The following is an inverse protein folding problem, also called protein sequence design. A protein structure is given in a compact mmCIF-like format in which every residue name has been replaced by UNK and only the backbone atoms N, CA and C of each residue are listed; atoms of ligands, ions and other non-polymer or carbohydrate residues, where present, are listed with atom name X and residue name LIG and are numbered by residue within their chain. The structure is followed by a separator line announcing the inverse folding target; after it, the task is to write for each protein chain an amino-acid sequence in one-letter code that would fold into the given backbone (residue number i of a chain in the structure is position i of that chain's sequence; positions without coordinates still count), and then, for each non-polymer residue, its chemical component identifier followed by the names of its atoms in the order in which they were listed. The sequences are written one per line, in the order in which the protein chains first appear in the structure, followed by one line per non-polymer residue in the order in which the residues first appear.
data_IF_187612340109
#
_entry.id   IF_187612340109
#
_cell.length_a   1.000
_cell.length_b   1.000
_cell.length_c   1.000
_cell.angle_alpha   90.00
_cell.angle_beta   90.00
_cell.angle_gamma   90.00
#
_symmetry.space_group_name_H-M   'P 1'
#
loop_
_entity.id
_entity.type
_entity.pdbx_description
1 polymer ?
#
# COMPACT_ATOMS: atom_id res chain seq x y z
N UNK A 1 -53.29 1.60 42.20
CA UNK A 1 -52.14 2.24 41.57
C UNK A 1 -51.21 0.94 41.22
N UNK A 2 -51.65 0.54 39.92
CA UNK A 2 -50.55 -0.51 39.68
C UNK A 2 -50.43 0.33 37.79
N UNK A 3 -49.15 0.56 37.44
CA UNK A 3 -49.09 1.00 35.98
C UNK A 3 -49.11 0.46 35.03
N UNK A 4 -49.68 0.94 33.86
CA UNK A 4 -50.29 0.61 32.02
C UNK A 4 -48.92 0.32 31.25
N UNK A 5 -49.03 -1.09 30.92
CA UNK A 5 -47.99 -1.46 29.68
C UNK A 5 -48.29 -1.36 28.63
N UNK A 6 -48.45 -1.43 28.00
CA UNK A 6 -49.70 -1.92 26.88
C UNK A 6 -48.29 -3.05 25.72
N UNK A 7 -48.87 -4.25 25.34
CA UNK A 7 -47.63 -5.15 24.22
C UNK A 7 -48.22 -4.55 22.91
N UNK A 8 -47.20 -4.52 22.45
CA UNK A 8 -47.07 -4.28 21.12
C UNK A 8 -46.57 -5.71 20.12
N UNK A 9 -47.20 -6.53 20.52
CA UNK A 9 -46.76 -7.77 19.11
C UNK A 9 -46.95 -6.47 17.81
N UNK A 10 -45.61 -6.36 17.00
CA UNK A 10 -46.10 -6.32 15.36
C UNK A 10 -45.04 -7.32 14.45
N UNK A 11 -45.90 -7.96 13.75
CA UNK A 11 -45.31 -9.07 12.84
C UNK A 11 -43.61 -8.67 12.33
N UNK A 12 -43.31 -9.74 12.18
CA UNK A 12 -41.62 -10.11 11.35
C UNK A 12 -42.42 -10.29 10.07
N UNK A 13 -42.51 -9.13 8.83
CA UNK A 13 -42.72 -9.40 7.86
C UNK A 13 -41.45 -9.37 7.37
N UNK A 14 -41.13 -10.81 6.80
CA UNK A 14 -39.89 -11.09 5.95
C UNK A 14 -40.14 -10.45 5.24
N UNK A 15 -39.11 -9.36 4.62
CA UNK A 15 -38.74 -8.88 3.28
C UNK A 15 -37.93 -9.56 2.58
N UNK A 16 -38.32 -11.08 1.51
CA UNK A 16 -37.24 -11.02 0.43
C UNK A 16 -36.55 -9.99 -0.09
N UNK A 17 -35.44 -9.69 0.61
CA UNK A 17 -34.58 -8.33 0.09
C UNK A 17 -33.72 -9.06 -1.39
N UNK A 18 -33.96 -8.38 -2.61
CA UNK A 18 -33.58 -8.68 -3.94
C UNK A 18 -31.84 -8.44 -3.61
N UNK A 19 -30.73 -9.21 -4.03
CA UNK A 19 -29.55 -8.79 -4.06
C UNK A 19 -29.60 -7.49 -5.12
N UNK A 20 -29.03 -6.44 -4.18
CA UNK A 20 -28.76 -4.91 -4.91
C UNK A 20 -27.59 -4.97 -5.74
N UNK A 21 -26.70 -5.83 -6.03
CA UNK A 21 -25.25 -5.86 -5.96
C UNK A 21 -25.40 -7.11 -8.02
N UNK A 22 -25.23 -6.45 -8.99
CA UNK A 22 -24.82 -7.07 -9.73
C UNK A 22 -23.76 -7.93 -9.74
N UNK A 23 -23.50 -9.41 -10.19
CA UNK A 23 -22.46 -10.11 -9.93
C UNK A 23 -20.79 -9.83 -10.27
N UNK A 24 -19.83 -9.49 -9.21
CA UNK A 24 -18.34 -9.09 -9.10
C UNK A 24 -17.89 -9.74 -10.46
N UNK A 25 -17.81 -9.57 -11.70
CA UNK A 25 -17.25 -10.29 -12.90
C UNK A 25 -16.53 -9.49 -14.02
N UNK A 26 -16.98 -7.81 -13.93
CA UNK A 26 -16.66 -7.11 -14.68
C UNK A 26 -15.90 -5.47 -14.47
N UNK A 27 -14.74 -5.99 -13.32
CA UNK A 27 -13.73 -4.76 -13.60
C UNK A 27 -12.88 -5.67 -15.09
N UNK A 28 -12.95 -4.65 -15.79
CA UNK A 28 -12.41 -4.70 -16.98
C UNK A 28 -10.41 -4.21 -16.64
N UNK A 29 -9.96 -5.55 -16.32
CA UNK A 29 -8.53 -5.51 -15.97
C UNK A 29 -7.83 -5.30 -17.37
N UNK A 30 -7.02 -4.43 -17.88
CA UNK A 30 -6.32 -4.68 -19.43
C UNK A 30 -5.30 -6.26 -19.30
N UNK A 31 -6.05 -7.17 -20.01
CA UNK A 31 -5.04 -8.27 -19.99
C UNK A 31 -3.62 -7.69 -20.63
N UNK A 32 -3.02 -6.78 -20.41
CA UNK A 32 -1.74 -6.89 -20.86
C UNK A 32 -0.88 -6.27 -19.73
N UNK A 33 -0.08 -7.39 -18.80
CA UNK A 33 0.74 -7.49 -17.91
C UNK A 33 1.09 -8.86 -18.40
N UNK A 34 2.65 -8.80 -19.30
CA UNK A 34 3.38 -10.09 -19.34
C UNK A 34 3.57 -10.61 -18.16
N UNK A 35 3.43 -11.84 -17.65
CA UNK A 35 3.32 -12.43 -16.35
C UNK A 35 4.72 -12.60 -16.68
N UNK A 36 5.50 -12.31 -15.28
CA UNK A 36 6.95 -12.60 -15.34
C UNK A 36 7.26 -14.28 -15.46
N UNK A 37 7.99 -14.56 -16.55
CA UNK A 37 8.60 -15.83 -16.51
C UNK A 37 8.59 -16.80 -14.95
N UNK A 38 8.00 -17.44 -14.31
CA UNK A 38 8.39 -18.42 -13.49
C UNK A 38 10.37 -18.62 -13.33
N UNK A 39 10.77 -18.26 -12.16
CA UNK A 39 12.12 -19.18 -12.24
C UNK A 39 13.13 -18.47 -11.79
N UNK A 40 14.02 -17.14 -12.36
CA UNK A 40 15.13 -16.55 -11.39
C UNK A 40 14.96 -16.33 -10.09
N UNK A 41 15.97 -17.18 -9.71
CA UNK A 41 15.90 -17.42 -7.85
C UNK A 41 16.76 -15.93 -7.87
N UNK A 42 16.44 -14.75 -7.24
CA UNK A 42 17.59 -13.68 -7.41
C UNK A 42 18.54 -14.33 -6.45
N UNK A 43 19.60 -14.93 -6.46
CA UNK A 43 20.98 -15.28 -5.39
C UNK A 43 21.47 -14.04 -4.38
N UNK A 44 20.59 -13.77 -3.85
CA UNK A 44 20.93 -12.93 -2.67
C UNK A 44 21.92 -13.46 -1.72
N UNK A 45 22.41 -14.79 -1.96
CA UNK A 45 22.37 -16.08 -0.99
C UNK A 45 23.79 -15.56 0.38
N UNK A 46 24.39 -15.17 -0.30
CA UNK A 46 25.72 -14.78 0.80
C UNK A 46 25.42 -13.41 1.40
N UNK A 47 24.44 -12.84 1.72
CA UNK A 47 24.22 -11.81 2.83
C UNK A 47 22.63 -12.24 2.99
N UNK A 48 22.36 -11.80 4.50
CA UNK A 48 21.05 -11.72 4.70
C UNK A 48 20.37 -10.34 4.36
N UNK A 49 19.68 -10.95 3.89
CA UNK A 49 18.48 -9.40 3.38
C UNK A 49 17.91 -8.97 5.12
N UNK A 50 17.51 -7.94 4.97
CA UNK A 50 16.46 -7.67 6.11
C UNK A 50 15.75 -6.83 4.83
N UNK A 51 14.10 -6.25 5.45
CA UNK A 51 13.08 -5.43 5.11
C UNK A 51 12.80 -4.67 6.16
N UNK A 52 13.40 -3.13 6.42
CA UNK A 52 13.18 -2.40 7.22
C UNK A 52 11.83 -1.65 7.22
N UNK A 53 10.72 -2.32 7.50
CA UNK A 53 9.24 -2.49 7.79
C UNK A 53 8.38 -2.87 8.39
N UNK A 54 7.94 -2.15 9.05
CA UNK A 54 6.62 -2.99 9.99
C UNK A 54 5.80 -3.59 9.22
N UNK A 55 5.46 -3.19 7.62
CA UNK A 55 3.92 -3.38 6.49
C UNK A 55 4.03 -4.67 6.89
N UNK A 56 2.67 -5.61 6.73
CA UNK A 56 2.33 -6.47 6.43
C UNK A 56 2.38 -6.86 5.24
N UNK A 57 1.93 -6.03 4.23
CA UNK A 57 1.72 -5.95 2.55
C UNK A 57 3.24 -6.15 2.27
N UNK A 58 3.97 -5.32 2.28
CA UNK A 58 5.40 -5.35 2.60
C UNK A 58 6.68 -6.93 2.34
N UNK A 59 5.91 -7.47 3.53
CA UNK A 59 6.74 -8.66 4.06
C UNK A 59 5.81 -9.91 3.19
N UNK A 60 4.32 -9.66 2.53
CA UNK A 60 3.46 -10.33 1.75
C UNK A 60 4.25 -10.39 0.44
N UNK A 61 4.36 -9.11 -0.21
CA UNK A 61 5.31 -8.74 -1.63
C UNK A 61 6.57 -9.62 -1.54
N UNK A 62 7.10 -9.06 -0.92
CA UNK A 62 8.57 -9.40 -0.84
C UNK A 62 8.93 -10.91 -0.84
N UNK A 63 8.06 -12.07 0.00
CA UNK A 63 7.67 -13.06 -0.17
C UNK A 63 7.42 -13.89 -1.47
N UNK A 64 6.99 -13.33 -2.38
CA UNK A 64 6.84 -13.28 -3.92
C UNK A 64 8.35 -13.36 -4.97
N UNK A 65 9.10 -13.12 -4.09
CA UNK A 65 10.48 -12.99 -4.80
C UNK A 65 11.32 -14.39 -4.52
N UNK A 66 10.67 -14.95 -3.67
CA UNK A 66 11.38 -16.56 -3.22
C UNK A 66 12.42 -16.20 -2.54
N UNK A 67 13.07 -14.88 -1.81
CA UNK A 67 14.26 -14.48 -1.68
C UNK A 67 13.87 -14.55 0.63
N UNK A 68 15.11 -15.01 0.97
CA UNK A 68 14.86 -15.16 2.38
C UNK A 68 15.42 -14.21 3.12
N UNK A 69 14.29 -13.50 4.28
CA UNK A 69 14.91 -12.44 4.85
C UNK A 69 14.28 -12.39 6.14
N UNK A 70 14.96 -11.31 6.97
CA UNK A 70 14.78 -11.04 8.12
C UNK A 70 13.65 -9.62 8.26
N UNK A 71 12.82 -9.50 9.12
CA UNK A 71 12.04 -8.06 9.68
C UNK A 71 12.33 -7.34 10.28
N UNK A 72 12.96 -6.05 9.98
CA UNK A 72 12.99 -4.91 11.44
C UNK A 72 12.22 -4.03 11.09
N UNK A 73 11.46 -3.84 12.16
CA UNK A 73 10.52 -2.26 11.93
C UNK A 73 11.55 -0.91 12.36
N UNK A 74 11.81 -0.13 11.51
CA UNK A 74 12.29 0.81 11.89
C UNK A 74 11.89 1.93 12.76
N UNK A 75 12.20 2.35 13.57
CA UNK A 75 12.23 3.70 14.59
C UNK A 75 12.71 4.60 13.84
N UNK A 76 12.13 5.64 12.94
CA UNK A 76 12.46 6.81 12.53
C UNK A 76 11.49 7.87 12.10
N UNK A 77 12.13 9.14 12.30
CA UNK A 77 11.14 10.19 11.98
C UNK A 77 11.18 10.15 10.66
N UNK A 78 9.72 10.69 10.54
CA UNK A 78 9.23 10.03 8.78
C UNK A 78 8.81 11.63 8.15
N UNK A 79 9.56 13.45 8.96
CA UNK A 79 9.31 14.55 8.98
C UNK A 79 10.13 14.56 7.57
N UNK A 80 9.67 15.69 6.80
CA UNK A 80 10.44 16.38 5.90
C UNK A 80 9.98 17.30 5.00
N UNK A 81 11.02 18.45 4.97
CA UNK A 81 10.62 19.86 3.86
C UNK A 81 10.20 19.67 2.66
N UNK A 82 10.59 18.05 2.04
CA UNK A 82 10.68 17.68 1.00
C UNK A 82 9.26 18.00 -0.05
N UNK A 83 9.12 18.64 -1.07
CA UNK A 83 7.63 18.53 -1.07
C UNK A 83 7.74 17.64 -2.69
N UNK A 84 8.74 17.16 -3.37
CA UNK A 84 8.69 16.58 -4.34
C UNK A 84 8.42 15.15 -4.39
N UNK A 85 7.01 14.48 -4.60
CA UNK A 85 6.70 12.95 -3.89
C UNK A 85 7.69 11.78 -4.24
N UNK A 86 8.20 12.40 -5.64
CA UNK A 86 9.24 11.27 -6.15
C UNK A 86 10.43 11.40 -4.82
N UNK A 87 11.07 12.59 -4.66
CA UNK A 87 11.89 12.60 -4.15
C UNK A 87 11.53 12.41 -2.40
N UNK A 88 10.71 12.61 -1.80
CA UNK A 88 10.57 12.85 -0.51
C UNK A 88 10.49 10.98 -0.24
N UNK A 89 9.26 10.20 -1.25
CA UNK A 89 9.42 8.68 -0.53
C UNK A 89 10.99 8.28 -1.00
N UNK A 90 11.46 8.72 -2.00
CA UNK A 90 12.91 8.17 -2.01
C UNK A 90 14.41 8.55 -0.49
N UNK A 91 13.85 9.79 -0.16
CA UNK A 91 14.62 9.95 1.02
C UNK A 91 14.07 9.30 2.38
N UNK A 92 12.95 9.10 2.24
CA UNK A 92 12.16 8.14 3.71
C UNK A 92 12.53 6.73 3.27
N UNK A 93 12.39 6.17 2.25
CA UNK A 93 12.37 4.90 2.13
C UNK A 93 14.25 4.56 2.56
N UNK A 94 15.16 5.55 2.10
CA UNK A 94 16.76 5.15 2.56
C UNK A 94 16.89 5.85 3.76
N UNK A 95 16.46 6.31 4.48
CA UNK A 95 16.15 6.90 6.11
C UNK A 95 15.87 5.61 7.09
N UNK A 96 15.20 4.83 6.44
CA UNK A 96 14.32 3.64 7.17
C UNK A 96 15.26 2.39 7.37
N UNK A 97 16.34 2.57 5.32
CA UNK A 97 17.01 1.72 5.38
C UNK A 97 18.47 1.67 6.18
N UNK A 98 19.00 2.95 6.11
CA UNK A 98 20.20 3.47 6.77
C UNK A 98 19.83 2.98 8.62
N UNK A 99 18.72 3.44 8.93
CA UNK A 99 18.36 3.35 10.53
C UNK A 99 19.06 2.10 11.05
N UNK A 100 18.18 0.88 9.98
CA UNK A 100 18.43 -0.69 10.32
C UNK A 100 19.76 -0.90 9.99
N UNK A 101 20.25 -0.58 8.64
CA UNK A 101 21.94 -0.83 8.28
C UNK A 101 22.76 -0.38 9.51
N UNK A 102 22.73 0.07 10.40
CA UNK A 102 23.53 0.98 11.18
C UNK A 102 23.50 0.18 12.36
N UNK A 103 22.75 -0.53 12.76
CA UNK A 103 22.72 -2.16 13.43
C UNK A 103 22.69 -3.29 13.13
N UNK A 104 23.07 -3.79 11.66
CA UNK A 104 22.72 -4.70 11.19
C UNK A 104 24.37 -4.65 10.04
N UNK A 105 25.24 -4.81 10.66
CA UNK A 105 26.47 -5.01 9.86
C UNK A 105 26.36 -6.36 8.89
N UNK A 106 27.01 -5.90 7.24
CA UNK A 106 26.88 -7.46 7.33
C UNK A 106 25.65 -7.79 5.87
N UNK A 107 24.85 -7.64 6.53
CA UNK A 107 23.27 -7.48 5.88
C UNK A 107 22.83 -5.89 4.52
N UNK A 108 22.06 -6.75 3.62
CA UNK A 108 21.59 -6.04 2.66
C UNK A 108 20.05 -5.48 3.09
N UNK A 109 19.98 -4.32 3.34
CA UNK A 109 18.88 -3.63 4.14
C UNK A 109 17.59 -2.62 2.74
N UNK A 110 16.58 -3.14 2.82
CA UNK A 110 15.93 -2.99 2.20
C UNK A 110 14.74 -1.88 2.94
N UNK A 111 14.59 -1.08 2.30
CA UNK A 111 13.55 -0.05 3.37
C UNK A 111 12.54 0.96 2.24
N UNK A 112 11.53 1.00 2.44
CA UNK A 112 10.36 1.36 1.49
C UNK A 112 9.51 2.26 2.26
N UNK A 113 9.00 3.50 1.17
CA UNK A 113 8.18 4.43 1.56
C UNK A 113 6.71 4.86 0.73
N UNK A 114 6.01 4.71 1.28
CA UNK A 114 4.38 4.95 0.17
C UNK A 114 3.53 6.01 0.55
N UNK A 115 3.65 7.11 -0.45
CA UNK A 115 2.34 8.34 -0.42
C UNK A 115 1.34 8.39 -1.42
N UNK A 116 0.23 8.58 -1.22
CA UNK A 116 -0.70 9.29 -2.04
C UNK A 116 -0.91 10.62 -2.18
N UNK A 117 -1.05 11.05 -3.53
CA UNK A 117 -0.49 12.05 -4.11
C UNK A 117 -2.46 12.53 -5.21
N UNK A 118 -2.95 13.59 -4.38
CA UNK A 118 -4.26 14.03 -5.24
C UNK A 118 -4.13 15.72 -5.34
N UNK A 119 -4.31 15.91 -6.78
CA UNK A 119 -4.24 17.48 -6.64
C UNK A 119 -2.94 18.05 -6.96
N UNK A 120 -1.74 17.46 -6.11
CA UNK A 120 -0.71 18.27 -5.87
C UNK A 120 -0.07 18.20 -4.29
N UNK A 121 -1.29 17.52 -3.67
CA UNK A 121 -1.40 17.51 -2.17
C UNK A 121 -1.36 15.76 -2.24
N UNK A 122 -0.01 16.01 -0.98
CA UNK A 122 -0.08 15.06 -0.42
C UNK A 122 -1.10 14.32 0.53
N UNK A 123 -2.02 13.53 0.70
CA UNK A 123 -3.28 12.58 1.43
C UNK A 123 -2.33 11.42 2.12
N UNK A 124 -2.70 11.81 3.39
CA UNK A 124 -2.14 11.15 4.67
C UNK A 124 -2.66 9.33 4.94
N UNK A 125 -2.64 8.76 6.34
CA UNK A 125 -3.58 8.09 6.50
C UNK A 125 -4.87 8.65 7.28
N UNK A 126 -6.02 8.25 7.52
CA UNK A 126 -7.02 8.96 8.33
C UNK A 126 -6.57 8.80 9.73
N UNK A 127 -6.56 10.00 10.71
CA UNK A 127 -6.04 10.34 11.85
C UNK A 127 -7.39 10.42 12.77
N UNK A 128 -8.73 10.27 12.19
CA UNK A 128 -9.74 10.19 12.66
C UNK A 128 -11.11 9.59 11.77
N UNK A 129 -12.32 9.17 12.44
CA UNK A 129 -13.14 9.03 11.87
C UNK A 129 -13.79 9.74 10.67
N UNK A 130 -13.86 11.08 11.37
CA UNK A 130 -14.40 12.25 10.37
C UNK A 130 -13.28 12.63 9.20
N UNK A 131 -11.96 12.55 9.67
CA UNK A 131 -10.78 12.72 8.41
C UNK A 131 -10.87 11.43 7.40
N UNK A 132 -10.77 10.58 8.16
CA UNK A 132 -11.24 9.07 6.86
C UNK A 132 -12.77 9.20 5.83
N UNK A 133 -13.66 10.70 6.67
CA UNK A 133 -14.40 10.70 5.43
C UNK A 133 -14.10 11.75 4.46
N UNK A 134 -13.29 13.10 4.86
CA UNK A 134 -13.26 13.73 4.30
C UNK A 134 -11.78 13.44 3.22
N UNK A 135 -11.42 12.46 3.42
CA UNK A 135 -10.10 11.88 2.57
C UNK A 135 -10.91 10.73 1.77
N UNK A 136 -11.50 10.47 1.93
CA UNK A 136 -12.84 9.51 1.19
C UNK A 136 -13.59 10.15 0.34
N UNK A 137 -14.47 11.58 0.42
CA UNK A 137 -14.84 12.10 -0.12
C UNK A 137 -13.82 13.01 -1.29
N UNK A 138 -12.44 13.50 -0.60
CA UNK A 138 -11.76 14.17 -1.42
C UNK A 138 -11.18 13.41 -2.60
N UNK A 139 -11.25 12.01 -2.94
CA UNK A 139 -11.22 10.97 -3.47
C UNK A 139 -12.01 10.45 -4.40
N UNK A 140 -13.10 10.75 -4.00
CA UNK A 140 -14.66 10.02 -4.29
C UNK A 140 -14.55 10.48 -6.30
N UNK A 141 -14.54 9.31 -7.44
CA UNK A 141 -14.53 9.93 -8.16
C UNK A 141 -13.47 10.46 -9.05
N UNK A 142 -12.21 10.39 -8.22
CA UNK A 142 -11.41 10.93 -8.64
C UNK A 142 -9.96 10.56 -9.18
N UNK A 143 -8.74 10.97 -9.51
CA UNK A 143 -7.81 10.32 -10.19
C UNK A 143 -6.64 10.82 -8.94
N UNK A 144 -6.08 9.96 -8.58
CA UNK A 144 -4.88 10.24 -8.03
C UNK A 144 -3.28 9.59 -8.32
N UNK A 145 -2.63 9.87 -7.62
CA UNK A 145 -1.29 8.89 -7.96
C UNK A 145 -0.85 8.43 -6.38
N UNK A 146 -0.44 7.21 -6.06
CA UNK A 146 0.76 6.47 -5.57
C UNK A 146 1.99 6.47 -6.04
N UNK A 147 3.01 6.72 -5.21
CA UNK A 147 4.11 7.09 -5.07
C UNK A 147 4.67 6.00 -3.69
N UNK A 148 5.59 5.09 -4.57
CA UNK A 148 6.22 4.43 -3.40
C UNK A 148 8.36 4.26 -3.93
N UNK A 149 8.54 4.70 -2.55
CA UNK A 149 9.88 5.14 -2.79
C UNK A 149 10.93 3.64 -2.51
N UNK A 150 11.61 3.09 -3.09
CA UNK A 150 12.45 2.12 -2.73
C UNK A 150 14.08 2.27 -2.53
N UNK A 151 14.83 1.72 -0.95
CA UNK A 151 15.93 1.46 -0.90
C UNK A 151 16.60 0.59 -0.39
N UNK A 152 17.79 0.47 -1.18
CA UNK A 152 18.39 -0.90 -0.62
C UNK A 152 19.96 -0.64 -0.59
N UNK A 153 20.78 -0.86 0.65
CA UNK A 153 21.71 -0.23 1.39
C UNK A 153 22.63 -1.75 1.70
N UNK A 154 23.77 -1.50 0.97
CA UNK A 154 24.97 -2.79 1.80
C UNK A 154 25.54 -2.69 2.85
N UNK A 155 26.70 -3.90 3.09
CA UNK A 155 27.05 -3.62 4.20
C UNK A 155 28.47 -2.34 3.98
N UNK A 156 28.82 -2.00 3.17
CA UNK A 156 29.78 -1.41 2.60
C UNK A 156 28.72 0.36 2.39
N UNK A 157 27.97 0.84 2.96
CA UNK A 157 27.29 1.92 2.69
C UNK A 157 26.74 2.22 1.09
N UNK A 158 26.90 1.70 0.53
CA UNK A 158 26.48 2.19 -1.25
C UNK A 158 24.99 1.77 -0.92
N UNK A 159 24.34 3.12 -1.61
CA UNK A 159 22.73 2.60 -1.80
C UNK A 159 21.99 3.06 -3.23
N UNK A 160 21.38 1.91 -3.35
CA UNK A 160 21.02 2.17 -4.53
C UNK A 160 19.28 2.60 -3.93
N UNK A 161 18.53 3.28 -5.04
CA UNK A 161 17.28 4.03 -5.10
C UNK A 161 16.45 3.86 -5.97
N UNK A 162 14.77 3.51 -6.34
CA UNK A 162 14.03 3.66 -7.16
C UNK A 162 12.67 3.82 -6.71
N UNK A 163 12.22 4.79 -7.80
CA UNK A 163 10.71 4.62 -7.48
C UNK A 163 9.44 4.49 -8.44
N UNK A 164 8.42 3.81 -7.95
CA UNK A 164 7.50 3.68 -9.10
C UNK A 164 5.96 4.36 -8.44
N UNK A 165 5.30 4.79 -9.53
CA UNK A 165 4.46 5.93 -9.93
C UNK A 165 3.21 4.72 -10.31
N UNK A 166 1.71 5.01 -9.87
CA UNK A 166 0.74 4.48 -10.31
C UNK A 166 -0.29 5.65 -10.19
N UNK A 167 -0.88 5.70 -11.65
CA UNK A 167 -1.94 6.39 -11.40
C UNK A 167 -3.51 5.43 -10.61
N UNK A 168 -4.31 5.77 -9.79
CA UNK A 168 -5.40 4.84 -9.16
C UNK A 168 -6.58 6.17 -9.49
N UNK A 169 -7.90 5.30 -10.20
CA UNK A 169 -8.98 5.75 -10.34
C UNK A 169 -10.24 5.19 -9.11
N UNK A 170 -10.70 6.01 -8.44
CA UNK A 170 -11.63 6.00 -7.51
C UNK A 170 -12.80 5.67 -8.27
N UNK A 171 -13.74 4.88 -7.62
CA UNK A 171 -15.05 5.25 -8.13
C UNK A 171 -16.14 6.01 -7.54
N UNK A 172 -17.14 6.87 -8.39
CA UNK A 172 -17.61 7.54 -8.13
C UNK A 172 -19.11 7.06 -6.99
N UNK A 173 -18.54 7.12 -5.96
CA UNK A 173 -19.91 6.30 -4.95
C UNK A 173 -20.82 7.48 -4.28
N UNK A 174 -22.24 6.98 -4.25
CA UNK A 174 -22.94 7.81 -3.51
C UNK A 174 -22.78 7.59 -2.12
N UNK A 175 -23.07 9.19 -1.35
CA UNK A 175 -22.46 9.20 0.01
C UNK A 175 -23.08 7.91 0.76
N UNK A 176 -24.43 7.64 0.57
CA UNK A 176 -24.56 6.22 1.22
C UNK A 176 -23.80 5.14 0.98
N UNK A 177 -23.13 4.99 0.05
CA UNK A 177 -22.30 4.00 -0.22
C UNK A 177 -21.09 4.16 0.63
N UNK A 178 -20.61 5.76 0.10
CA UNK A 178 -19.26 6.09 0.75
C UNK A 178 -18.92 6.02 2.30
N UNK A 179 -20.24 6.06 3.21
CA UNK A 179 -20.21 5.82 4.16
C UNK A 179 -19.68 4.76 5.00
N UNK A 180 -19.94 3.49 4.32
CA UNK A 180 -19.46 1.83 4.74
C UNK A 180 -17.94 1.85 4.83
N UNK A 181 -17.09 3.11 4.49
CA UNK A 181 -15.87 2.62 4.25
C UNK A 181 -15.20 3.69 5.05
N UNK A 182 -15.74 4.41 5.61
CA UNK A 182 -15.13 5.81 6.84
C UNK A 182 -14.76 4.53 8.26
N UNK A 183 -13.73 4.69 8.10
CA UNK A 183 -12.51 4.36 9.27
C UNK A 183 -12.34 2.79 8.97
N UNK A 184 -12.46 3.02 7.79
CA UNK A 184 -11.99 1.15 7.48
C UNK A 184 -10.53 0.41 7.28
N UNK A 185 -9.99 1.68 6.82
CA UNK A 185 -8.51 1.68 7.03
C UNK A 185 -7.57 2.87 7.03
N UNK A 186 -7.35 3.07 8.73
CA UNK A 186 -6.89 3.92 9.47
C UNK A 186 -5.17 3.91 9.11
N UNK A 187 -4.92 2.51 8.51
CA UNK A 187 -3.59 2.20 8.83
C UNK A 187 -2.77 2.73 7.36
N UNK A 188 -3.28 2.56 6.33
CA UNK A 188 -3.71 3.20 4.94
C UNK A 188 -3.45 4.56 4.58
N UNK A 189 -2.14 4.90 3.94
CA UNK A 189 -2.61 6.24 3.42
C UNK A 189 -3.64 6.72 2.35
N UNK A 190 -4.72 7.46 2.01
CA UNK A 190 -5.90 7.26 1.28
C UNK A 190 -7.03 6.90 1.68
N UNK A 191 -6.91 5.92 2.90
CA UNK A 191 -7.98 5.42 3.80
C UNK A 191 -8.38 4.27 2.87
N UNK A 192 -8.38 3.50 1.75
CA UNK A 192 -8.35 2.59 1.22
C UNK A 192 -7.73 1.08 1.04
N UNK A 193 -7.68 0.16 0.51
CA UNK A 193 -6.88 -0.73 0.51
C UNK A 193 -7.71 -2.04 -0.91
N UNK A 194 -6.53 -1.55 -2.24
CA UNK A 194 -7.22 -2.18 -3.38
C UNK A 194 -6.98 -3.64 -3.14
N UNK A 195 -6.29 -4.38 -1.93
CA UNK A 195 -6.70 -5.73 -1.78
C UNK A 195 -7.63 -6.42 -1.18
N UNK A 196 -8.57 -5.49 -0.48
CA UNK A 196 -9.31 -5.58 0.18
C UNK A 196 -10.32 -6.11 -0.86
N UNK A 197 -11.28 -7.55 -1.17
CA UNK A 197 -12.21 -7.57 -1.83
C UNK A 197 -13.46 -7.50 -1.84
N UNK A 198 -13.49 -6.38 -0.73
CA UNK A 198 -14.91 -6.10 0.11
C UNK A 198 -14.87 -4.70 -0.17
N UNK A 199 -13.57 -4.26 -0.62
CA UNK A 199 -13.36 -2.60 -0.79
C UNK A 199 -13.59 -2.35 -2.24
N UNK A 200 -14.84 -1.90 -2.97
CA UNK A 200 -14.77 -1.83 -4.62
C UNK A 200 -14.31 -0.10 -4.68
N UNK A 201 -13.74 0.95 -3.97
CA UNK A 201 -13.84 2.31 -3.87
C UNK A 201 -13.20 2.41 -4.93
N UNK A 202 -12.04 1.62 -5.43
CA UNK A 202 -10.74 1.55 -6.22
C UNK A 202 -11.38 0.47 -8.03
N UNK A 203 -11.38 2.10 -9.08
CA UNK A 203 -12.05 1.13 -10.15
C UNK A 203 -11.12 1.00 -11.33
N UNK A 204 -9.94 1.53 -11.23
CA UNK A 204 -8.95 1.70 -12.13
C UNK A 204 -7.81 1.62 -11.59
N UNK A 205 -6.54 1.07 -12.20
CA UNK A 205 -5.67 1.61 -11.89
C UNK A 205 -4.60 1.20 -12.89
N UNK A 206 -3.78 2.43 -13.03
CA UNK A 206 -2.68 2.32 -14.46
C UNK A 206 -1.16 2.29 -13.74
N UNK A 207 -0.52 1.19 -14.02
CA UNK A 207 0.91 1.10 -13.63
C UNK A 207 1.13 -0.11 -12.72
N UNK A 208 1.88 0.00 -12.17
CA UNK A 208 2.05 -1.68 -10.72
C UNK A 208 1.68 -1.62 -9.88
N UNK A 209 0.73 -2.71 -9.91
CA UNK A 209 -0.15 -2.84 -8.55
C UNK A 209 0.85 -3.17 -6.99
N UNK A 210 1.30 -3.97 -7.28
CA UNK A 210 2.10 -3.94 -6.07
C UNK A 210 2.85 -2.89 -5.63
N UNK A 211 3.27 -1.40 -6.45
CA UNK A 211 3.24 -0.22 -6.12
C UNK A 211 2.65 0.15 -4.91
N UNK A 212 0.95 0.46 -5.74
CA UNK A 212 -0.15 0.65 -5.15
C UNK A 212 -0.07 0.08 -3.69
N UNK A 213 0.26 -1.26 -3.70
CA UNK A 213 0.33 -1.82 -2.54
C UNK A 213 1.62 -1.57 -1.55
N UNK A 214 2.12 -0.82 -2.27
CA UNK A 214 3.82 -0.51 -1.28
C UNK A 214 4.95 -0.64 -1.30
N UNK A 215 4.96 -1.63 -2.45
CA UNK A 215 6.43 -2.38 -2.54
C UNK A 215 6.55 -2.96 -3.95
N UNK A 216 6.96 -1.99 -4.97
CA UNK A 216 6.95 -2.75 -6.43
C UNK A 216 7.99 -3.28 -6.61
N UNK A 217 7.98 -4.46 -7.29
CA UNK A 217 8.95 -5.98 -6.81
C UNK A 217 9.81 -5.72 -8.08
N UNK A 218 8.92 -4.89 -9.63
CA UNK A 218 10.12 -4.96 -10.89
C UNK A 218 10.87 -3.81 -10.02
N UNK A 219 10.87 -2.53 -9.21
CA UNK A 219 12.17 -1.66 -8.65
C UNK A 219 13.04 -2.47 -7.49
N UNK A 220 12.26 -3.37 -6.93
CA UNK A 220 13.18 -3.92 -5.91
C UNK A 220 14.26 -4.87 -6.55
N UNK A 221 13.38 -5.90 -7.70
CA UNK A 221 14.52 -6.88 -8.41
C UNK A 221 15.46 -6.21 -8.88
N UNK A 222 15.15 -4.93 -9.75
CA UNK A 222 16.57 -3.75 -10.15
C UNK A 222 17.73 -3.61 -8.93
N UNK A 223 17.14 -3.35 -8.35
CA UNK A 223 17.67 -3.02 -7.06
C UNK A 223 19.03 -3.97 -6.73
N UNK A 224 18.22 -5.29 -6.54
CA UNK A 224 18.73 -6.36 -6.15
C UNK A 224 20.20 -7.19 -7.14
N UNK A 225 19.70 -7.09 -8.37
CA UNK A 225 20.50 -7.59 -9.41
C UNK A 225 22.01 -6.62 -9.35
N UNK A 226 21.60 -5.04 -9.19
CA UNK A 226 22.55 -4.04 -9.37
C UNK A 226 23.46 -4.37 -8.30
N UNK A 227 22.73 -4.44 -6.61
CA UNK A 227 23.66 -4.85 -5.92
C UNK A 227 24.83 -5.87 -6.03
N UNK A 228 24.11 -7.01 -6.66
CA UNK A 228 25.04 -8.26 -6.71
C UNK A 228 26.08 -8.12 -7.99
N UNK A 229 25.31 -7.07 -8.63
CA UNK A 229 26.46 -7.29 -9.73
C UNK A 229 27.58 -6.54 -9.20
N UNK A 230 27.54 -5.24 -8.25
CA UNK A 230 28.56 -4.34 -8.29
C UNK A 230 29.14 -5.07 -6.93
N UNK A 231 29.68 -6.76 -7.10
CA UNK A 231 30.38 -7.11 -6.22
C UNK A 231 31.78 -7.99 -6.90
N UNK A 232 31.45 -8.46 -8.46
CA UNK A 232 32.35 -8.49 -9.24
C UNK A 232 33.21 -7.49 -9.72
#
# INVERSE_FOLDING_TARGET
MISRKPRFTCAVRENKSTPLFPNFSKAVFPKNASSPRSGEIIDVAKRPLILASGSPQRKKLLKQLGVRFRIIAPNVDESSTQRRPDRLVAILALRKARKVAAKHPGSLVLGADTIVVHRGKIVLKPISRRNSAEILETLNGSWHRVYTGVALIDAKGKAWRGVAVSRVKARLLPKKSLARFIGRHMDKAGGYAVQDKNDPFIERIEGPLDNVIGLPLTTVKRLLRSAAKARG
#
